data_IF_605543795668
#
_entry.id   IF_605543795668
#
_cell.length_a   1.000
_cell.length_b   1.000
_cell.length_c   1.000
_cell.angle_alpha   90.00
_cell.angle_beta   90.00
_cell.angle_gamma   90.00
#
_symmetry.space_group_name_H-M   'P 1'
#
loop_
_entity.id
_entity.type
_entity.pdbx_description
1 polymer ?
#
# COMPACT_ATOMS: atom_id res chain seq x y z
N UNK A 1 36.70 16.42 22.77
CA UNK A 1 35.91 16.27 21.78
C UNK A 1 35.61 15.87 20.92
N UNK A 2 34.56 14.30 20.60
CA UNK A 2 34.46 13.62 19.93
C UNK A 2 35.32 13.84 18.20
N UNK A 3 36.23 12.66 17.42
CA UNK A 3 36.74 13.11 16.45
C UNK A 3 36.11 13.35 15.11
N UNK A 4 36.19 14.01 14.10
CA UNK A 4 35.54 14.40 13.04
C UNK A 4 34.98 12.70 12.65
N UNK A 5 35.62 11.92 12.47
CA UNK A 5 35.25 10.54 12.03
C UNK A 5 34.10 9.73 12.85
N UNK A 6 34.33 9.95 14.30
CA UNK A 6 33.39 9.53 15.19
C UNK A 6 31.95 10.48 15.07
N UNK A 7 31.86 11.87 14.59
CA UNK A 7 30.58 12.25 14.16
C UNK A 7 29.80 11.74 13.43
N UNK A 8 30.69 11.79 12.22
CA UNK A 8 29.91 11.13 10.57
C UNK A 8 29.47 9.67 11.31
N UNK A 9 30.15 8.91 12.08
CA UNK A 9 29.75 7.67 11.93
C UNK A 9 28.19 7.79 12.62
N UNK A 10 28.18 8.70 13.91
CA UNK A 10 27.06 8.45 14.23
C UNK A 10 25.51 9.13 14.04
N UNK A 11 26.13 10.27 12.86
CA UNK A 11 25.25 10.34 11.99
C UNK A 11 24.84 9.49 11.33
N UNK A 12 25.40 8.74 10.71
CA UNK A 12 25.19 7.57 9.43
C UNK A 12 24.14 6.61 10.25
N UNK A 13 25.12 5.85 11.57
CA UNK A 13 23.40 5.06 12.45
C UNK A 13 22.49 5.88 12.76
N UNK A 14 22.40 7.11 12.42
CA UNK A 14 20.70 8.01 13.04
C UNK A 14 20.17 7.97 12.07
N UNK A 15 21.00 8.21 10.56
CA UNK A 15 20.14 8.54 9.08
C UNK A 15 19.34 7.12 9.00
N UNK A 16 20.40 5.85 9.42
CA UNK A 16 19.70 4.65 9.08
C UNK A 16 18.68 4.02 9.99
N UNK A 17 18.74 3.87 11.27
CA UNK A 17 18.00 4.04 12.07
C UNK A 17 16.79 4.77 12.04
N UNK A 18 16.35 5.89 11.68
CA UNK A 18 15.35 7.08 10.88
C UNK A 18 14.58 6.04 10.01
N UNK A 19 15.60 5.91 9.00
CA UNK A 19 14.83 5.12 7.71
C UNK A 19 14.35 3.96 8.11
N UNK A 20 14.87 3.24 9.03
CA UNK A 20 14.13 1.52 9.38
C UNK A 20 12.82 2.57 10.24
N UNK A 21 13.01 2.77 10.93
CA UNK A 21 12.14 3.46 11.69
C UNK A 21 10.12 3.82 11.04
N UNK A 22 10.94 4.54 10.21
CA UNK A 22 9.86 5.24 9.38
C UNK A 22 9.24 3.87 8.55
N UNK A 23 10.23 2.76 7.66
CA UNK A 23 9.66 1.44 6.90
C UNK A 23 8.83 0.76 8.22
N UNK A 24 9.20 0.34 9.16
CA UNK A 24 8.80 -0.31 10.01
C UNK A 24 7.36 0.04 10.48
N UNK A 25 6.86 1.42 10.96
CA UNK A 25 5.98 1.97 10.96
C UNK A 25 4.65 2.32 9.71
N UNK A 26 5.06 2.36 8.38
CA UNK A 26 4.46 1.68 6.75
C UNK A 26 4.47 0.64 7.01
N UNK A 27 5.13 -0.43 7.23
CA UNK A 27 4.68 -1.96 7.25
C UNK A 27 3.72 -2.37 8.43
N UNK A 28 3.51 -1.79 9.32
CA UNK A 28 2.59 -1.61 9.86
C UNK A 28 1.28 -0.77 10.20
N UNK A 29 1.31 0.00 9.17
CA UNK A 29 -0.05 0.88 8.88
C UNK A 29 -1.23 -0.10 8.35
N UNK A 30 -2.44 0.38 8.02
CA UNK A 30 -3.16 0.36 7.22
C UNK A 30 -2.89 -0.03 5.65
N UNK A 31 -2.80 -0.91 4.81
CA UNK A 31 -2.55 -1.15 3.33
C UNK A 31 -3.42 -0.03 2.70
N UNK A 32 -4.24 0.50 2.62
CA UNK A 32 -4.68 2.24 2.32
C UNK A 32 -3.92 2.86 2.63
N UNK A 33 -3.26 2.84 3.10
CA UNK A 33 -2.06 4.00 3.50
C UNK A 33 -0.69 3.67 3.51
N UNK A 34 -0.55 2.51 3.26
CA UNK A 34 0.74 2.05 2.78
C UNK A 34 1.20 2.47 1.40
N UNK A 35 0.03 1.61 0.66
CA UNK A 35 -0.10 2.45 -1.02
C UNK A 35 0.31 3.98 -1.22
N UNK A 36 0.05 4.64 -0.56
CA UNK A 36 0.39 6.18 -0.33
C UNK A 36 1.95 6.66 0.18
N UNK A 37 2.28 5.54 1.46
CA UNK A 37 3.44 6.21 1.66
C UNK A 37 4.75 5.45 0.94
N UNK A 38 4.60 4.03 0.70
CA UNK A 38 5.58 3.58 -0.29
C UNK A 38 6.28 4.16 -1.09
N UNK A 39 5.90 5.07 -2.15
CA UNK A 39 6.37 5.52 -2.51
C UNK A 39 7.01 6.72 -2.33
N UNK A 40 7.10 7.75 -0.86
CA UNK A 40 7.58 8.07 -0.12
C UNK A 40 9.05 7.18 0.30
N UNK A 41 9.00 6.07 0.34
CA UNK A 41 10.30 5.33 0.79
C UNK A 41 11.74 5.46 0.24
N UNK A 42 11.05 5.44 -1.16
CA UNK A 42 12.02 5.19 -2.14
C UNK A 42 13.28 7.02 -2.23
N UNK A 43 12.26 7.80 -2.51
CA UNK A 43 13.55 9.33 -2.33
C UNK A 43 13.76 9.60 -1.15
N UNK A 44 13.67 8.97 0.08
CA UNK A 44 14.37 9.18 1.35
C UNK A 44 15.15 8.27 1.08
N UNK A 45 15.13 6.90 0.92
CA UNK A 45 16.60 5.54 0.61
C UNK A 45 17.45 6.51 -0.11
N UNK A 46 17.03 6.95 -1.62
CA UNK A 46 18.30 7.40 -2.35
C UNK A 46 19.18 9.17 -1.78
N UNK A 47 18.37 9.69 -1.29
CA UNK A 47 19.26 10.26 -0.81
C UNK A 47 20.04 9.95 0.51
N UNK A 48 19.90 9.10 1.31
CA UNK A 48 20.01 8.15 2.60
C UNK A 48 22.04 7.78 1.67
N UNK A 49 21.68 7.22 0.97
CA UNK A 49 22.97 6.81 -0.11
C UNK A 49 23.53 7.61 -0.74
N UNK A 50 22.80 8.45 -1.12
CA UNK A 50 23.84 9.83 -1.72
C UNK A 50 24.37 10.75 -0.46
N UNK A 51 24.00 10.96 0.47
CA UNK A 51 24.33 11.29 1.73
C UNK A 51 25.99 10.76 2.09
N UNK A 52 25.58 9.63 2.31
CA UNK A 52 26.93 8.22 2.57
C UNK A 52 27.83 8.56 1.32
N UNK A 53 27.91 8.31 0.36
CA UNK A 53 28.99 8.54 -1.02
C UNK A 53 29.37 10.38 -0.79
N UNK A 54 28.47 11.21 -0.52
CA UNK A 54 29.21 12.63 -0.25
C UNK A 54 30.02 11.97 1.26
N UNK A 55 29.54 11.60 1.89
CA UNK A 55 30.28 11.46 3.26
C UNK A 55 31.80 10.46 3.05
N UNK A 56 32.40 10.06 2.00
CA UNK A 56 32.90 8.66 1.54
C UNK A 56 33.14 7.82 2.31
N UNK A 57 32.28 7.67 3.03
CA UNK A 57 31.63 6.53 3.80
C UNK A 57 31.27 4.94 2.52
N UNK A 58 31.93 4.37 1.67
CA UNK A 58 31.27 3.73 0.53
C UNK A 58 31.08 2.56 1.16
N UNK A 59 32.08 1.76 2.38
CA UNK A 59 31.10 0.53 2.86
C UNK A 59 29.71 0.93 3.49
N UNK A 60 29.56 1.38 3.93
CA UNK A 60 28.24 1.91 4.51
C UNK A 60 27.15 1.73 3.97
N UNK A 61 27.58 3.06 2.93
CA UNK A 61 26.67 2.70 1.56
C UNK A 61 26.12 1.64 0.40
N UNK A 62 27.63 0.68 0.55
CA UNK A 62 26.95 -0.57 -0.25
C UNK A 62 25.71 -0.98 0.83
N UNK A 63 26.27 -1.63 1.95
CA UNK A 63 25.96 -2.55 2.63
C UNK A 63 24.51 -2.10 2.95
N UNK A 64 24.03 -0.75 3.25
CA UNK A 64 22.81 -0.52 2.92
C UNK A 64 21.61 -0.66 1.89
N UNK A 65 22.68 0.16 0.87
CA UNK A 65 22.24 -0.47 -0.60
C UNK A 65 21.57 -1.96 -0.67
N UNK A 66 22.66 -2.66 -0.32
CA UNK A 66 21.85 -4.39 -0.46
C UNK A 66 21.09 -4.49 0.23
N UNK A 67 20.73 -4.31 1.56
CA UNK A 67 19.33 -4.46 2.68
C UNK A 67 18.45 -3.60 1.92
N UNK A 68 18.07 -2.90 0.97
CA UNK A 68 16.82 -2.54 0.93
C UNK A 68 16.68 -2.23 -0.27
N UNK A 69 17.48 -3.09 -1.27
CA UNK A 69 17.50 -2.99 -2.93
C UNK A 69 16.30 -4.29 -3.50
N UNK A 70 15.59 -4.90 -2.49
CA UNK A 70 14.54 -5.74 -3.00
C UNK A 70 13.48 -5.24 -2.73
N UNK A 71 13.18 -3.98 -1.52
CA UNK A 71 11.84 -3.26 -1.78
C UNK A 71 11.12 -2.71 -2.61
N UNK A 72 11.79 -2.36 -4.24
CA UNK A 72 11.81 -1.84 -4.92
C UNK A 72 11.96 -2.24 -6.63
N UNK A 73 11.09 -3.19 -6.34
CA UNK A 73 10.85 -4.29 -7.70
C UNK A 73 10.92 -3.21 -9.37
N UNK A 74 9.98 -2.74 -9.27
CA UNK A 74 9.64 -1.52 -10.03
C UNK A 74 10.41 -0.78 -10.89
N UNK A 75 12.05 -0.63 -10.04
CA UNK A 75 13.07 1.21 -10.06
C UNK A 75 14.23 -0.22 -10.19
N UNK A 76 14.32 -1.46 -10.67
CA UNK A 76 15.61 -2.23 -10.96
C UNK A 76 16.87 -1.46 -11.46
N UNK A 77 16.18 -1.33 -13.04
CA UNK A 77 17.03 -0.69 -13.75
C UNK A 77 18.17 0.38 -12.99
N UNK A 78 17.19 1.57 -12.55
CA UNK A 78 17.66 2.77 -12.25
C UNK A 78 18.60 2.19 -11.09
N UNK A 79 18.05 1.66 -10.11
CA UNK A 79 18.96 1.08 -9.29
C UNK A 79 20.85 0.40 -9.57
N UNK A 80 20.25 -0.56 -10.77
CA UNK A 80 21.16 -0.66 -11.37
C UNK A 80 22.37 0.03 -11.62
N UNK A 81 22.61 1.70 -11.79
CA UNK A 81 23.19 2.36 -11.95
C UNK A 81 23.23 2.93 -11.21
N UNK A 82 22.56 3.61 -10.33
CA UNK A 82 23.67 3.89 -8.97
C UNK A 82 24.12 3.22 -8.12
N UNK A 83 23.78 1.73 -7.84
CA UNK A 83 24.60 0.79 -7.51
C UNK A 83 26.45 0.90 -8.30
N UNK A 84 26.44 1.50 -9.53
CA UNK A 84 27.41 1.47 -9.80
C UNK A 84 28.34 2.68 -9.71
N UNK A 85 28.03 3.71 -8.71
CA UNK A 85 28.24 5.16 -8.50
C UNK A 85 28.64 4.70 -6.82
N UNK A 86 29.88 4.67 -7.17
CA UNK A 86 30.50 4.36 -5.85
C UNK A 86 31.42 5.63 -5.43
N UNK A 87 31.66 6.74 -6.32
CA UNK A 87 32.34 8.20 -6.23
C UNK A 87 31.89 9.17 -6.11
N UNK A 88 32.38 9.99 -5.17
CA UNK A 88 31.51 11.02 -5.32
C UNK A 88 31.70 11.67 -6.83
N UNK A 89 32.97 11.68 -7.23
CA UNK A 89 32.90 12.09 -8.83
C UNK A 89 31.72 11.73 -9.92
N UNK A 90 31.43 10.54 -9.65
CA UNK A 90 30.45 9.73 -10.48
C UNK A 90 28.76 10.21 -10.38
N UNK A 91 29.14 10.78 -9.05
CA UNK A 91 28.01 11.36 -8.91
C UNK A 91 27.46 12.68 -9.73
N UNK A 92 28.30 13.38 -9.54
CA UNK A 92 28.68 14.91 -10.37
C UNK A 92 28.50 14.64 -11.68
N UNK A 93 29.16 13.20 -12.50
CA UNK A 93 29.37 12.71 -13.92
C UNK A 93 27.64 12.37 -13.98
N UNK A 94 27.23 11.76 -13.29
CA UNK A 94 25.80 10.71 -13.85
C UNK A 94 24.78 12.00 -13.96
N UNK A 95 24.07 11.80 -15.66
CA UNK A 95 23.08 12.62 -15.57
C UNK A 95 21.48 12.44 -14.53
N UNK A 96 21.37 11.37 -14.01
CA UNK A 96 20.28 10.67 -13.88
C UNK A 96 20.42 11.11 -11.63
N UNK A 97 21.82 10.80 -11.16
CA UNK A 97 21.81 11.89 -9.67
C UNK A 97 21.62 12.73 -9.80
N UNK A 98 21.81 13.84 -11.18
CA UNK A 98 21.70 15.49 -10.87
C UNK A 98 20.17 15.22 -11.34
N UNK A 99 19.76 14.29 -11.91
CA UNK A 99 18.25 15.12 -12.30
C UNK A 99 17.51 14.75 -11.40
N UNK A 100 17.92 13.76 -10.18
CA UNK A 100 17.34 13.25 -9.02
C UNK A 100 17.32 14.18 -7.98
N UNK A 101 18.85 14.98 -7.95
CA UNK A 101 18.76 16.45 -6.79
C UNK A 101 17.91 17.31 -7.49
N UNK A 102 18.26 17.86 -8.66
CA UNK A 102 17.45 18.63 -9.08
C UNK A 102 15.59 18.84 -9.05
N UNK A 103 15.41 17.83 -9.46
CA UNK A 103 14.08 17.80 -9.50
C UNK A 103 13.01 16.89 -8.74
N UNK A 104 12.39 17.85 -7.81
CA UNK A 104 11.41 17.70 -6.93
C UNK A 104 10.68 16.26 -7.24
N UNK A 105 10.65 15.46 -6.34
CA UNK A 105 9.93 14.04 -5.96
C UNK A 105 8.21 14.50 -5.80
N UNK A 106 7.36 13.96 -6.98
CA UNK A 106 6.35 14.04 -6.93
C UNK A 106 5.59 12.84 -6.26
N UNK A 107 4.81 13.11 -5.14
CA UNK A 107 3.97 11.68 -4.42
C UNK A 107 2.59 12.83 -4.79
N UNK A 108 1.29 11.98 -4.90
CA UNK A 108 0.33 11.94 -4.39
C UNK A 108 -0.73 11.21 -3.47
N UNK A 109 -0.89 11.64 -2.14
CA UNK A 109 -1.59 10.93 -1.26
C UNK A 109 -2.74 11.20 -0.39
N UNK A 110 -3.53 10.57 -0.07
CA UNK A 110 -4.70 11.29 0.49
C UNK A 110 -4.52 11.87 1.71
N UNK A 111 -5.11 13.18 1.96
CA UNK A 111 -4.86 13.90 3.43
C UNK A 111 -4.36 13.43 4.32
N UNK A 112 -5.34 12.06 4.82
CA UNK A 112 -5.50 11.49 5.72
C UNK A 112 -4.36 11.01 6.07
N UNK A 113 -3.47 10.27 5.05
CA UNK A 113 -2.21 9.95 4.94
C UNK A 113 -1.28 10.58 5.37
N UNK A 114 -1.11 11.62 4.47
CA UNK A 114 -0.28 12.65 5.16
C UNK A 114 0.13 13.13 6.28
N UNK A 115 -0.83 13.44 7.00
CA UNK A 115 -1.57 14.29 8.39
C UNK A 115 -0.57 12.83 9.32
N UNK A 116 -1.39 11.84 8.70
CA UNK A 116 -0.59 10.73 9.40
C UNK A 116 0.99 10.68 9.82
N UNK A 117 1.74 10.14 8.55
CA UNK A 117 2.81 10.52 8.36
C UNK A 117 3.45 11.93 8.68
N UNK A 118 3.60 13.03 8.86
CA UNK A 118 3.42 14.00 9.73
C UNK A 118 3.37 13.97 10.97
N UNK A 119 2.49 13.84 11.67
CA UNK A 119 2.59 13.31 13.04
C UNK A 119 3.41 12.25 13.42
N UNK A 120 3.79 11.22 13.17
CA UNK A 120 4.39 10.28 13.29
C UNK A 120 5.79 10.62 13.61
N UNK A 121 6.04 11.72 12.28
CA UNK A 121 7.54 12.01 11.46
C UNK A 121 7.96 12.80 12.98
N UNK A 122 6.98 14.20 13.73
CA UNK A 122 7.31 15.00 14.50
C UNK A 122 7.39 14.19 15.79
N UNK A 123 6.50 13.19 16.64
CA UNK A 123 6.40 12.24 17.36
C UNK A 123 7.93 11.66 17.70
N UNK A 124 8.36 11.35 16.76
CA UNK A 124 9.76 10.22 16.71
C UNK A 124 10.87 11.09 16.46
N UNK A 125 10.47 12.45 16.13
CA UNK A 125 11.71 13.43 16.21
C UNK A 125 12.51 13.18 14.76
N UNK A 126 12.05 12.53 13.79
CA UNK A 126 12.89 12.40 12.55
C UNK A 126 13.05 13.76 11.41
N UNK A 127 13.75 14.83 12.47
CA UNK A 127 13.92 15.96 11.49
C UNK A 127 14.51 15.87 10.48
N UNK A 128 15.40 14.47 9.99
CA UNK A 128 16.31 14.25 8.62
C UNK A 128 15.46 14.00 7.93
N UNK A 129 14.54 13.23 7.59
CA UNK A 129 13.47 12.80 7.01
C UNK A 129 12.49 14.02 6.58
N UNK A 130 12.24 14.59 7.41
CA UNK A 130 11.22 15.93 7.42
C UNK A 130 12.06 16.88 6.58
N UNK A 131 13.27 17.55 6.62
CA UNK A 131 14.15 18.08 6.11
C UNK A 131 14.23 17.54 4.84
N UNK A 132 14.55 16.30 4.19
CA UNK A 132 14.78 15.32 3.19
C UNK A 132 13.19 15.98 2.19
N UNK A 133 12.10 15.43 3.09
CA UNK A 133 11.04 15.12 2.35
C UNK A 133 10.31 17.24 1.72
N UNK A 134 10.85 18.12 2.79
CA UNK A 134 10.50 19.67 2.51
C UNK A 134 11.58 20.14 1.28
N UNK A 135 12.15 19.19 1.27
CA UNK A 135 13.40 20.11 0.22
C UNK A 135 13.53 19.71 -1.01
N UNK A 136 13.13 18.05 -1.25
CA UNK A 136 13.40 17.16 -2.35
C UNK A 136 12.44 16.73 -3.44
N UNK A 137 11.02 16.99 -2.26
CA UNK A 137 9.91 16.30 -2.82
C UNK A 137 8.60 16.86 -2.55
N UNK A 138 7.38 17.39 -3.39
CA UNK A 138 6.30 17.87 -3.51
C UNK A 138 5.20 16.80 -3.73
N UNK A 139 4.67 16.94 -2.31
CA UNK A 139 3.64 16.51 -1.70
C UNK A 139 2.09 16.84 -2.08
N UNK A 140 1.08 16.14 -2.93
CA UNK A 140 0.04 16.46 -3.16
C UNK A 140 -1.11 15.92 -2.27
N UNK A 141 -1.38 16.70 -1.52
CA UNK A 141 -2.50 15.43 -0.27
C UNK A 141 -3.89 15.98 -1.06
N UNK A 142 -4.51 14.99 -1.74
CA UNK A 142 -6.22 15.09 -2.32
C UNK A 142 -7.08 14.84 -0.94
N UNK A 143 -7.97 15.96 -1.06
CA UNK A 143 -8.84 15.80 -0.25
C UNK A 143 -9.97 15.28 -1.15
N UNK A 144 -10.37 14.15 -1.39
CA UNK A 144 -11.35 13.61 -1.93
C UNK A 144 -11.28 11.56 -1.91
N UNK A 145 -12.68 11.03 -2.52
CA UNK A 145 -12.58 9.89 -2.69
C UNK A 145 -11.62 9.53 -3.83
N UNK A 146 -10.29 8.62 -3.26
CA UNK A 146 -9.39 8.27 -4.55
C UNK A 146 -10.24 7.06 -5.26
N UNK A 147 -10.29 7.74 -6.93
CA UNK A 147 -10.94 7.37 -7.94
C UNK A 147 -10.95 5.51 -7.73
N UNK A 148 -9.78 5.07 -6.78
CA UNK A 148 -9.70 3.83 -6.77
C UNK A 148 -10.73 2.89 -5.84
N UNK A 149 -11.66 3.89 -5.20
CA UNK A 149 -12.47 3.06 -4.40
C UNK A 149 -13.95 2.86 -5.05
N UNK A 150 -13.69 2.70 -6.66
CA UNK A 150 -14.87 2.49 -7.25
C UNK A 150 -14.69 0.54 -7.73
N UNK A 151 -14.57 -0.36 -6.96
CA UNK A 151 -15.14 -1.38 -7.04
C UNK A 151 -14.55 -2.14 -5.49
N UNK A 152 -15.98 -2.25 -4.21
CA UNK A 152 -16.99 -3.01 -5.12
C UNK A 152 -18.07 -2.08 -3.92
N UNK A 153 -18.94 -1.10 -4.59
CA UNK A 153 -19.75 -1.40 -4.09
C UNK A 153 -20.80 -2.25 -4.36
N UNK A 154 -21.93 -2.68 -4.22
CA UNK A 154 -22.95 -3.39 -5.27
C UNK A 154 -23.74 -2.63 -5.94
N UNK A 155 -23.15 -2.31 -7.02
CA UNK A 155 -23.61 -1.88 -8.12
C UNK A 155 -24.70 -2.62 -8.26
N UNK A 156 -25.82 -2.27 -8.01
CA UNK A 156 -27.09 -2.50 -8.50
C UNK A 156 -26.65 -2.56 -9.87
N UNK A 157 -26.20 -4.18 -10.76
CA UNK A 157 -26.38 -3.88 -12.42
C UNK A 157 -27.94 -4.34 -12.64
N UNK A 158 -28.66 -2.73 -12.70
CA UNK A 158 -29.81 -3.02 -13.43
C UNK A 158 -29.04 -3.15 -14.48
N UNK A 159 -28.73 -4.88 -15.16
CA UNK A 159 -29.20 -4.97 -16.59
C UNK A 159 -30.49 -4.38 -16.81
N UNK A 160 -30.84 -3.83 -17.69
CA UNK A 160 -32.10 -3.86 -17.88
C UNK A 160 -32.57 -4.83 -19.38
N UNK A 161 -32.44 -5.97 -18.87
CA UNK A 161 -33.19 -7.25 -19.34
C UNK A 161 -34.27 -7.15 -19.05
N UNK A 162 -34.77 -6.98 -20.07
CA UNK A 162 -36.90 -6.65 -20.75
C UNK A 162 -37.56 -7.85 -19.61
N UNK A 163 -38.41 -7.47 -18.27
CA UNK A 163 -38.60 -8.57 -17.32
C UNK A 163 -39.48 -9.33 -18.58
N UNK A 164 -39.42 -10.57 -18.70
CA UNK A 164 -40.25 -11.25 -19.51
C UNK A 164 -41.02 -11.97 -18.14
N UNK A 165 -42.32 -11.42 -17.87
CA UNK A 165 -43.42 -11.34 -16.65
C UNK A 165 -43.69 -13.37 -16.62
N UNK A 166 -43.41 -13.81 -17.91
CA UNK A 166 -43.74 -15.48 -18.07
C UNK A 166 -42.63 -16.57 -17.44
N UNK A 167 -41.71 -15.96 -16.24
CA UNK A 167 -41.39 -17.48 -15.32
C UNK A 167 -42.84 -17.99 -14.72
N UNK A 168 -43.43 -18.98 -15.12
CA UNK A 168 -44.20 -19.75 -14.66
C UNK A 168 -43.63 -20.18 -13.33
N UNK A 169 -43.92 -19.37 -11.73
CA UNK A 169 -43.78 -20.25 -10.97
C UNK A 169 -44.53 -21.13 -10.89
N UNK A 170 -44.59 -22.17 -11.07
CA UNK A 170 -45.43 -23.58 -10.17
C UNK A 170 -44.28 -23.76 -10.02
N UNK A 171 -43.74 -24.46 -8.56
CA UNK A 171 -42.30 -25.22 -7.34
C UNK A 171 -43.89 -26.58 -8.28
N UNK A 172 -43.17 -27.53 -8.69
CA UNK A 172 -43.85 -29.09 -8.75
C UNK A 172 -43.49 -29.73 -7.96
N UNK A 173 -43.13 -28.77 -6.48
CA UNK A 173 -42.73 -29.96 -5.20
C UNK A 173 -43.73 -29.17 -4.16
N UNK A 174 -44.57 -28.84 -4.37
CA UNK A 174 -45.77 -28.28 -3.50
C UNK A 174 -47.45 -28.89 -3.80
N UNK A 175 -47.47 -29.67 -4.40
CA UNK A 175 -48.86 -30.14 -4.48
C UNK A 175 -49.11 -31.51 -4.47
N UNK A 176 -48.15 -32.28 -3.85
CA UNK A 176 -48.51 -33.66 -3.43
C UNK A 176 -48.98 -33.81 -2.10
N UNK A 177 -48.36 -32.88 -0.83
CA UNK A 177 -48.93 -32.33 0.67
C UNK A 177 -50.11 -31.85 0.40
N UNK A 178 -51.17 -31.66 0.03
CA UNK A 178 -51.76 -31.03 0.03
C UNK A 178 -53.25 -31.88 -0.33
N UNK A 179 -53.13 -32.89 -0.99
CA UNK A 179 -54.15 -33.95 -1.25
C UNK A 179 -54.60 -34.92 -0.57
N UNK A 180 -53.55 -35.73 0.51
CA UNK A 180 -53.37 -36.48 0.90
C UNK A 180 -54.79 -36.68 2.08
N UNK A 181 -55.48 -35.59 2.46
CA UNK A 181 -56.56 -35.82 3.44
C UNK A 181 -57.92 -34.83 3.26
N UNK A 182 -58.48 -34.73 1.68
CA UNK A 182 -59.78 -34.76 1.85
C UNK A 182 -60.93 -35.71 0.26
N UNK A 183 -60.60 -36.94 1.13
CA UNK A 183 -61.99 -37.77 0.69
C UNK A 183 -62.68 -37.45 -1.06
N UNK A 184 -62.10 -39.13 -1.13
CA UNK A 184 -62.92 -39.67 -1.70
C UNK A 184 -62.56 -41.39 -1.90
N UNK A 185 -63.35 -42.68 -1.34
CA UNK A 185 -64.03 -42.96 -1.52
C UNK A 185 -63.74 -44.33 -0.22
N UNK A 186 -65.47 -45.05 0.41
CA UNK A 186 -65.64 -45.54 0.06
C UNK A 186 -65.26 -47.01 0.00
N UNK A 187 -64.48 -47.96 0.63
CA UNK A 187 -64.23 -49.18 0.66
C UNK A 187 -64.34 -50.09 2.24
N UNK A 188 -65.12 -50.37 2.99
CA UNK A 188 -65.40 -51.72 3.94
C UNK A 188 -63.91 -52.03 4.70
N UNK A 189 -64.39 -51.32 6.34
CA UNK A 189 -64.36 -52.54 7.13
C UNK A 189 -65.31 -52.56 7.89
N UNK A 190 -66.36 -52.89 7.98
CA UNK A 190 -67.75 -53.26 9.22
C UNK A 190 -66.90 -53.99 10.38
N UNK A 191 -66.88 -52.67 11.55
CA UNK A 191 -67.31 -53.82 12.91
C UNK A 191 -68.33 -53.27 13.69
N UNK A 192 -69.72 -53.17 13.36
CA UNK A 192 -70.38 -53.45 14.63
C UNK A 192 -70.82 -54.66 14.70
N UNK A 193 -70.52 -55.06 16.43
CA UNK A 193 -71.15 -55.93 17.26
C UNK A 193 -72.62 -55.81 17.17
N UNK A 194 -73.89 -56.82 17.39
CA UNK A 194 -75.22 -56.93 16.92
C UNK A 194 -75.66 -57.68 16.59
N UNK A 195 -76.23 -58.76 16.40
CA UNK A 195 -76.78 -59.64 17.71
C UNK A 195 -76.58 -61.28 17.14
#
# INVERSE_FOLDING_TARGET
MPSPRVQSDLKNFKMEDSFLKLKLWIEDSLDLFKNDLLPLLYPVYLHIYFDLIVQDEIESAKKFFGLYKEIFPDKIEEMKVFESINSPQHMHENALVIGFRTNKYFVVMGRYAYDLLINFLEENNLIYILKIMNQYMEIKAQSGPRAEEQKMGIDAYVESCPLDLNTSLVSTECEESILARSSTGMTIWRLTCFS
#
